data_IF_648557317121
#
_entry.id   IF_648557317121
#
_cell.length_a   1.000
_cell.length_b   1.000
_cell.length_c   1.000
_cell.angle_alpha   90.00
_cell.angle_beta   90.00
_cell.angle_gamma   90.00
#
_symmetry.space_group_name_H-M   'P 1'
#
loop_
_entity.id
_entity.type
_entity.pdbx_description
1 polymer ?
#
# COMPACT_ATOMS: atom_id res chain seq x y z
N UNK A 1 18.77 11.03 -7.99
CA UNK A 1 17.84 11.12 -8.72
C UNK A 1 16.86 11.70 -8.03
N UNK A 2 16.20 12.98 -8.64
CA UNK A 2 15.09 13.90 -8.00
C UNK A 2 13.57 12.63 -8.38
N UNK A 3 12.79 12.56 -7.04
CA UNK A 3 11.68 11.99 -6.68
C UNK A 3 10.38 12.86 -7.76
N UNK A 4 9.65 11.71 -7.97
CA UNK A 4 8.04 12.81 -8.92
C UNK A 4 7.33 13.17 -7.59
N UNK A 5 7.22 14.68 -7.52
CA UNK A 5 6.71 15.48 -6.61
C UNK A 5 5.15 15.14 -6.37
N UNK A 6 4.35 14.16 -6.78
CA UNK A 6 3.72 14.03 -6.27
C UNK A 6 3.37 12.46 -5.34
N UNK A 7 3.13 13.31 -4.36
CA UNK A 7 2.90 11.80 -3.05
C UNK A 7 2.00 10.85 -3.40
N UNK A 8 2.45 9.59 -2.85
CA UNK A 8 1.13 8.34 -3.11
C UNK A 8 1.38 7.76 -1.25
N UNK A 9 0.09 6.95 -1.31
CA UNK A 9 -0.02 5.85 -0.10
C UNK A 9 0.65 4.60 -0.57
N UNK A 10 1.16 3.86 0.23
CA UNK A 10 1.50 2.75 -0.62
C UNK A 10 0.47 1.51 0.40
N UNK A 11 0.26 0.65 -0.20
CA UNK A 11 -0.56 -0.67 0.73
C UNK A 11 0.23 -1.70 0.15
N UNK A 12 0.08 -2.69 1.08
CA UNK A 12 0.96 -3.78 0.79
C UNK A 12 1.26 -4.67 1.89
N UNK A 13 1.34 -6.02 2.19
CA UNK A 13 1.47 -6.61 3.12
C UNK A 13 2.72 -7.76 2.74
N UNK A 14 2.81 -8.55 1.58
CA UNK A 14 3.77 -9.60 1.07
C UNK A 14 5.18 -9.03 0.87
N UNK A 15 6.10 -10.17 0.55
CA UNK A 15 7.03 -9.86 0.46
C UNK A 15 7.16 -9.09 -1.29
N UNK A 16 6.33 -9.49 -2.11
CA UNK A 16 6.25 -8.63 -3.31
C UNK A 16 5.97 -7.13 -2.95
N UNK A 17 5.27 -6.82 -2.16
CA UNK A 17 4.84 -5.65 -1.77
C UNK A 17 5.96 -4.63 -1.01
N UNK A 18 7.10 -5.41 -0.21
CA UNK A 18 8.39 -5.25 0.13
C UNK A 18 9.40 -4.23 -0.84
N UNK A 19 9.63 -5.66 -1.78
CA UNK A 19 10.25 -5.12 -2.62
C UNK A 19 9.73 -4.42 -3.84
N UNK A 20 8.43 -4.40 -4.03
CA UNK A 20 8.03 -2.86 -4.60
C UNK A 20 8.05 -1.69 -4.24
N UNK A 21 8.11 -1.74 -2.69
CA UNK A 21 8.01 -0.56 -2.12
C UNK A 21 9.56 0.29 -2.21
N UNK A 22 10.38 -0.61 -2.01
CA UNK A 22 11.71 -0.30 -2.35
C UNK A 22 11.69 0.75 -3.49
N UNK A 23 11.14 -0.20 -4.37
CA UNK A 23 11.24 0.29 -5.53
C UNK A 23 10.88 1.60 -6.02
N UNK A 24 9.30 1.60 -5.60
CA UNK A 24 8.57 3.29 -5.38
C UNK A 24 9.22 3.95 -4.97
N UNK A 25 9.77 3.56 -3.81
CA UNK A 25 10.68 5.30 -2.56
C UNK A 25 11.49 5.32 -3.78
N UNK A 26 12.15 4.99 -4.30
CA UNK A 26 13.26 5.52 -5.33
C UNK A 26 12.54 6.39 -6.55
N UNK A 27 11.64 6.31 -6.37
CA UNK A 27 10.73 7.28 -8.03
C UNK A 27 9.77 8.08 -6.93
N UNK A 28 9.15 7.93 -6.42
CA UNK A 28 7.82 8.67 -5.80
C UNK A 28 8.39 9.12 -4.39
N UNK A 29 7.34 10.26 -3.63
CA UNK A 29 7.27 10.42 -2.42
C UNK A 29 6.73 9.72 -2.09
N UNK A 30 6.68 8.86 -0.94
CA UNK A 30 5.40 8.03 -0.11
C UNK A 30 5.15 8.60 0.85
N UNK A 31 4.29 8.79 0.89
CA UNK A 31 3.00 10.17 2.25
C UNK A 31 3.23 9.36 3.40
N UNK A 32 2.78 7.73 3.10
CA UNK A 32 2.54 6.62 4.18
C UNK A 32 2.37 5.34 3.60
N UNK A 33 2.87 4.38 4.57
CA UNK A 33 2.65 3.48 4.49
C UNK A 33 1.41 2.61 5.07
N UNK A 34 0.44 1.69 4.23
CA UNK A 34 -0.72 1.17 4.99
C UNK A 34 -0.52 -0.30 5.17
N UNK A 35 -0.19 -0.69 6.14
CA UNK A 35 0.06 -2.27 6.35
C UNK A 35 -0.63 -3.07 7.32
N UNK A 36 -0.16 -4.34 7.66
CA UNK A 36 -0.92 -5.09 8.73
C UNK A 36 0.42 -4.98 9.60
N UNK A 37 -0.42 -5.06 10.89
CA UNK A 37 0.50 -4.71 11.96
C UNK A 37 1.17 -6.23 12.10
N UNK A 38 2.58 -6.27 13.20
CA UNK A 38 3.22 -7.16 13.60
C UNK A 38 2.45 -8.08 14.13
N UNK A 39 1.43 -9.61 13.35
CA UNK A 39 0.90 -10.32 14.50
C UNK A 39 1.39 -10.68 16.23
N UNK A 40 0.80 -10.87 17.45
CA UNK A 40 1.03 -11.34 18.20
C UNK A 40 2.31 -13.28 18.35
N UNK A 41 3.17 -12.66 19.45
CA UNK A 41 3.93 -13.68 19.16
C UNK A 41 4.81 -14.43 17.64
N UNK A 42 4.69 -13.37 17.32
CA UNK A 42 5.48 -13.36 15.60
C UNK A 42 6.91 -13.16 15.78
N UNK A 43 7.53 -14.03 15.81
CA UNK A 43 9.51 -13.22 15.29
C UNK A 43 9.79 -13.58 14.44
N UNK A 44 9.23 -13.87 13.09
CA UNK A 44 9.93 -13.64 11.86
C UNK A 44 9.93 -12.30 11.23
N UNK A 45 9.89 -11.97 10.02
CA UNK A 45 9.83 -11.05 9.53
C UNK A 45 8.52 -10.51 8.82
N UNK A 46 8.33 -9.09 9.01
CA UNK A 46 6.92 -8.97 8.56
C UNK A 46 7.26 -7.73 7.46
N UNK A 47 7.56 -8.09 6.29
CA UNK A 47 7.92 -7.76 4.86
C UNK A 47 7.85 -6.37 4.75
N UNK A 48 6.68 -6.02 4.79
CA UNK A 48 6.19 -4.34 4.57
C UNK A 48 6.49 -3.52 5.70
N UNK A 49 6.34 -4.00 6.70
CA UNK A 49 6.04 -3.00 8.01
C UNK A 49 8.34 -2.85 8.02
N UNK A 50 9.02 -3.79 7.72
CA UNK A 50 10.31 -4.14 8.10
C UNK A 50 10.94 -3.06 7.01
N UNK A 51 10.54 -2.95 6.04
CA UNK A 51 11.16 -2.46 4.81
C UNK A 51 10.63 -0.87 5.06
N UNK A 52 9.31 -0.20 5.28
CA UNK A 52 8.89 0.48 5.67
C UNK A 52 9.67 1.18 6.70
N UNK A 53 9.95 0.82 8.15
CA UNK A 53 10.69 1.46 9.10
C UNK A 53 12.28 1.42 8.63
N UNK A 54 12.87 0.79 7.96
CA UNK A 54 14.13 0.74 7.35
C UNK A 54 14.48 1.61 6.50
N UNK A 55 13.55 2.37 5.47
CA UNK A 55 13.23 3.30 5.04
C UNK A 55 12.75 4.90 5.39
N UNK A 56 12.04 4.75 6.91
CA UNK A 56 11.96 5.62 7.66
C UNK A 56 10.65 6.46 7.28
N UNK A 57 10.06 5.71 6.78
CA UNK A 57 8.41 6.01 5.82
C UNK A 57 7.51 6.15 7.07
N UNK A 58 6.60 6.82 7.44
CA UNK A 58 5.13 6.96 8.20
C UNK A 58 4.72 5.70 7.63
N UNK A 59 4.13 4.67 8.95
CA UNK A 59 3.37 3.86 8.87
C UNK A 59 2.23 3.87 9.52
N UNK A 60 0.90 3.62 9.02
CA UNK A 60 -0.37 3.27 9.32
C UNK A 60 -1.21 1.74 9.66
N UNK A 61 -0.90 1.07 10.47
CA UNK A 61 -1.43 -0.07 10.70
C UNK A 61 -2.70 -0.45 10.60
N UNK A 62 -3.42 -1.46 10.13
CA UNK A 62 -4.72 -1.93 10.52
C UNK A 62 -4.49 -3.72 9.91
N UNK A 63 -5.50 -4.07 11.00
CA UNK A 63 -5.68 -5.93 11.09
C UNK A 63 -6.60 -6.29 10.01
N UNK A 64 -7.71 -5.39 9.37
CA UNK A 64 -8.94 -5.40 8.72
C UNK A 64 -9.48 -4.44 7.96
N UNK A 65 -10.67 -4.70 7.49
CA UNK A 65 -11.43 -4.05 6.69
C UNK A 65 -11.69 -2.46 7.45
N UNK A 66 -12.36 -3.19 8.79
CA UNK A 66 -12.47 -2.04 9.60
C UNK A 66 -11.81 -1.16 10.22
N UNK A 67 -10.75 -1.52 9.99
CA UNK A 67 -9.82 -0.53 10.55
C UNK A 67 -9.25 0.06 9.65
N UNK A 68 -9.26 -0.16 8.53
CA UNK A 68 -8.48 0.27 7.63
C UNK A 68 -9.41 1.35 7.09
N UNK A 69 -11.15 1.41 6.74
CA UNK A 69 -11.80 2.42 7.33
C UNK A 69 -11.99 3.40 8.37
N UNK A 70 -11.41 2.69 9.36
CA UNK A 70 -10.92 3.80 10.41
C UNK A 70 -10.39 5.21 10.20
N UNK A 71 -9.06 4.62 9.38
CA UNK A 71 -7.97 5.41 9.10
C UNK A 71 -8.32 6.57 8.17
N UNK A 72 -9.46 6.06 7.10
CA UNK A 72 -9.59 7.05 6.19
C UNK A 72 -10.80 7.86 6.31
N UNK A 73 -11.31 7.84 8.04
CA UNK A 73 -12.26 8.66 8.23
C UNK A 73 -11.46 9.42 8.44
N UNK A 74 -10.42 9.96 9.04
CA UNK A 74 -9.66 10.84 9.86
C UNK A 74 -8.99 11.32 8.64
N UNK A 75 -9.22 10.78 7.28
CA UNK A 75 -8.60 12.36 6.04
C UNK A 75 -7.50 12.64 6.37
N UNK A 76 -6.39 11.55 6.55
CA UNK A 76 -5.51 11.77 7.07
C UNK A 76 -4.19 12.08 6.07
N UNK A 77 -4.57 11.88 5.00
CA UNK A 77 -3.67 11.99 3.44
C UNK A 77 -3.87 12.94 2.64
N UNK A 78 -2.98 13.69 1.86
CA UNK A 78 -2.95 14.80 1.18
C UNK A 78 -3.08 14.10 -0.79
N UNK A 79 -1.96 12.94 -0.26
CA UNK A 79 -1.88 12.41 -1.66
C UNK A 79 -3.27 12.03 -2.23
N UNK A 80 -3.49 12.34 -4.16
CA UNK A 80 -4.04 12.14 -5.11
C UNK A 80 -4.36 10.48 -5.50
N UNK A 81 -3.28 9.86 -4.94
CA UNK A 81 -2.87 8.48 -5.66
C UNK A 81 -2.94 7.04 -4.35
N UNK A 82 -3.26 6.32 -4.63
CA UNK A 82 -3.07 5.04 -4.17
C UNK A 82 -2.51 4.35 -4.70
N UNK A 83 -1.05 3.23 -4.27
CA UNK A 83 -0.33 2.30 -4.91
C UNK A 83 -1.04 1.17 -4.13
N UNK A 84 -1.16 -0.20 -4.80
CA UNK A 84 -1.91 -1.15 -3.85
C UNK A 84 -1.26 -2.23 -4.60
N UNK A 85 -0.07 -3.21 -4.02
CA UNK A 85 0.53 -4.31 -4.44
C UNK A 85 0.70 -5.40 -3.21
N UNK A 86 0.13 -6.42 -3.50
CA UNK A 86 0.35 -7.97 -2.90
C UNK A 86 -0.52 -7.38 -1.21
N UNK A 87 -1.53 -6.70 -1.49
CA UNK A 87 -1.96 -5.91 0.05
C UNK A 87 -2.92 -7.17 0.85
N UNK A 88 -3.37 -7.28 1.95
CA UNK A 88 -4.06 -8.83 2.60
C UNK A 88 -5.35 -8.23 2.94
N UNK A 89 -6.03 -7.07 3.14
CA UNK A 89 -6.91 -6.76 3.25
C UNK A 89 -7.79 -6.45 2.20
N UNK A 90 -9.31 -6.20 2.02
CA UNK A 90 -9.56 -6.18 1.16
C UNK A 90 -10.35 -4.40 1.12
N UNK A 91 -10.52 -3.34 0.08
CA UNK A 91 -10.43 -2.34 0.00
C UNK A 91 -11.61 -1.83 -0.09
N UNK A 92 -12.65 -0.94 0.46
CA UNK A 92 -13.71 -0.41 0.67
C UNK A 92 -13.69 0.58 -0.39
N UNK A 93 -14.94 0.68 -0.90
CA UNK A 93 -15.34 1.79 -1.72
C UNK A 93 -14.85 3.37 -1.36
N UNK A 94 -15.40 3.32 -0.22
CA UNK A 94 -14.51 4.57 0.97
C UNK A 94 -13.42 4.66 0.71
N UNK A 95 -12.45 3.97 0.91
CA UNK A 95 -10.95 3.72 0.73
C UNK A 95 -10.43 4.28 -0.69
N UNK A 96 -11.40 3.79 -1.55
CA UNK A 96 -10.67 3.62 -2.73
C UNK A 96 -11.20 5.35 -3.64
N UNK A 97 -12.23 5.79 -3.11
CA UNK A 97 -13.01 7.16 -3.02
C UNK A 97 -12.04 8.07 -3.04
N UNK A 98 -11.53 7.78 -1.67
CA UNK A 98 -11.07 8.98 -0.69
C UNK A 98 -9.80 9.82 -1.97
N UNK A 99 -9.16 8.99 -2.77
CA UNK A 99 -8.06 9.28 -3.56
C UNK A 99 -8.92 9.93 -4.86
N UNK A 100 -8.90 11.26 -5.39
CA UNK A 100 -9.51 11.93 -6.54
C UNK A 100 -8.60 10.90 -7.68
N UNK A 101 -7.62 9.97 -7.68
CA UNK A 101 -7.20 9.20 -8.87
C UNK A 101 -7.02 7.81 -8.61
N UNK A 102 -7.59 7.36 -7.58
CA UNK A 102 -7.98 6.41 -7.19
C UNK A 102 -6.85 5.77 -6.64
N UNK A 103 -6.95 4.38 -6.89
CA UNK A 103 -5.90 3.80 -6.37
C UNK A 103 -5.51 2.39 -7.32
N UNK A 104 -4.24 2.07 -7.92
CA UNK A 104 -4.10 1.56 -8.52
C UNK A 104 -3.44 0.11 -8.21
N UNK A 105 -3.85 -1.16 -8.33
CA UNK A 105 -3.63 -2.38 -7.72
C UNK A 105 -3.02 -3.25 -9.00
N UNK A 106 -1.85 -3.58 -8.62
CA UNK A 106 -1.05 -4.25 -9.25
C UNK A 106 -0.92 -5.73 -8.51
N UNK A 107 -1.34 -6.75 -9.30
CA UNK A 107 -1.26 -8.12 -8.84
C UNK A 107 -0.25 -8.69 -9.73
N UNK A 108 0.65 -9.75 -8.99
CA UNK A 108 1.31 -10.01 -9.76
C UNK A 108 1.29 -11.92 -9.81
N UNK A 109 1.38 -12.53 -10.59
CA UNK A 109 0.73 -14.11 -10.68
C UNK A 109 2.06 -14.51 -11.42
N UNK A 110 1.99 -15.81 -10.99
CA UNK A 110 3.39 -16.86 -11.59
C UNK A 110 2.50 -17.84 -12.72
N UNK A 111 1.26 -17.79 -13.08
CA UNK A 111 0.97 -18.30 -13.59
C UNK A 111 0.80 -18.21 -15.11
N UNK A 112 0.97 -19.28 -15.95
CA UNK A 112 1.29 -19.06 -17.75
C UNK A 112 0.56 -17.90 -18.37
N UNK A 113 -0.71 -17.79 -17.63
CA UNK A 113 -1.65 -16.88 -18.32
C UNK A 113 -1.97 -15.69 -17.66
N UNK A 114 -0.96 -15.25 -17.04
CA UNK A 114 -0.72 -13.99 -16.55
C UNK A 114 -1.42 -12.64 -17.19
N UNK A 115 -2.10 -11.96 -16.41
CA UNK A 115 -2.83 -10.92 -16.77
C UNK A 115 -2.45 -9.71 -16.29
N UNK A 116 -0.79 -9.73 -16.46
CA UNK A 116 -0.37 -8.31 -15.54
C UNK A 116 -0.78 -7.72 -14.35
N UNK A 117 -0.96 -6.63 -14.56
CA UNK A 117 -1.23 -5.64 -13.31
C UNK A 117 -2.68 -5.19 -13.99
N UNK A 118 -3.48 -5.38 -12.97
CA UNK A 118 -5.13 -5.00 -13.27
C UNK A 118 -5.75 -3.91 -12.48
N UNK A 119 -5.41 -2.78 -13.08
CA UNK A 119 -5.53 -1.11 -12.53
C UNK A 119 -7.59 -2.21 -11.85
N UNK A 120 -7.40 -1.22 -10.73
CA UNK A 120 -8.56 -1.85 -9.64
C UNK A 120 -9.50 -0.61 -10.19
N UNK A 121 -10.58 -0.65 -10.95
CA UNK A 121 -11.96 -0.07 -11.87
C UNK A 121 -12.43 0.59 -10.28
N UNK A 122 -12.32 2.08 -10.96
CA UNK A 122 -12.68 3.16 -9.62
C UNK A 122 -14.12 3.69 -9.85
N UNK A 123 -14.90 2.91 -10.48
CA UNK A 123 -16.27 3.35 -11.25
C UNK A 123 -17.35 4.07 -10.04
#
# INVERSE_FOLDING_TARGET
>A
MKKISNPIVFFGTGPVAARSLNLLNEVFEIEAVVTKPRPPHHKGEVPVLDVARKLKLPVLTARNKAELDAIFDKKPFASKLGILIDFGIIVSQKVIDYFPLGIINSHFSLLPALRGADPITFA
#
